data_IF_929889562864
#
_entry.id   IF_929889562864
#
_cell.length_a   1.000
_cell.length_b   1.000
_cell.length_c   1.000
_cell.angle_alpha   90.00
_cell.angle_beta   90.00
_cell.angle_gamma   90.00
#
_symmetry.space_group_name_H-M   'P 1'
#
loop_
_entity.id
_entity.type
_entity.pdbx_description
1 polymer ?
#
# COMPACT_ATOMS: atom_id res chain seq x y z
N UNK A 1 -26.29 17.94 9.97
CA UNK A 1 -25.52 17.72 8.66
C UNK A 1 -26.30 17.33 7.75
N UNK A 2 -26.54 17.67 6.64
CA UNK A 2 -26.76 17.02 5.02
C UNK A 2 -25.49 16.63 4.25
N UNK A 3 -25.35 15.91 3.98
CA UNK A 3 -23.96 15.71 3.50
C UNK A 3 -24.65 15.20 2.04
N UNK A 4 -24.57 16.24 0.32
CA UNK A 4 -25.38 16.09 -0.13
C UNK A 4 -25.12 14.87 -1.38
N UNK A 5 -26.06 13.88 -1.72
CA UNK A 5 -25.65 12.77 -2.40
C UNK A 5 -24.09 13.06 -3.84
N UNK A 6 -23.91 13.93 -4.09
CA UNK A 6 -23.01 14.85 -4.78
C UNK A 6 -21.22 14.39 -4.36
N UNK A 7 -21.45 15.17 -3.28
CA UNK A 7 -20.43 15.14 -1.85
C UNK A 7 -19.83 13.69 -2.09
N UNK A 8 -21.00 13.11 -0.85
CA UNK A 8 -20.64 11.59 -0.86
C UNK A 8 -20.50 10.63 -2.47
N UNK A 9 -20.66 10.87 -3.72
CA UNK A 9 -20.45 10.02 -4.68
C UNK A 9 -19.09 10.47 -5.01
N UNK A 10 -18.81 12.08 -4.86
CA UNK A 10 -17.00 12.50 -4.78
C UNK A 10 -16.05 11.86 -3.89
N UNK A 11 -16.34 11.86 -2.42
CA UNK A 11 -15.51 10.96 -1.60
C UNK A 11 -15.32 9.73 -1.67
N UNK A 12 -16.56 8.69 -2.48
CA UNK A 12 -16.23 7.38 -3.05
C UNK A 12 -15.34 7.34 -4.10
N UNK A 13 -15.62 8.02 -4.75
CA UNK A 13 -14.56 8.17 -6.23
C UNK A 13 -13.34 8.63 -5.96
N UNK A 14 -13.13 9.56 -4.76
CA UNK A 14 -11.68 10.21 -4.28
C UNK A 14 -11.43 8.83 -3.60
N UNK A 15 -11.41 8.26 -3.15
CA UNK A 15 -11.55 7.00 -2.10
C UNK A 15 -10.81 6.09 -3.35
N UNK A 16 -11.92 5.36 -3.86
CA UNK A 16 -11.53 4.74 -4.83
C UNK A 16 -10.34 4.61 -5.92
N UNK A 17 -10.09 5.57 -6.12
CA UNK A 17 -8.87 6.38 -6.91
C UNK A 17 -7.78 5.81 -6.25
N UNK A 18 -7.50 6.58 -4.79
CA UNK A 18 -6.76 6.39 -4.34
C UNK A 18 -6.18 4.67 -3.50
N UNK A 19 -7.51 4.15 -3.24
CA UNK A 19 -7.17 2.81 -3.49
C UNK A 19 -6.49 1.89 -4.40
N UNK A 20 -6.62 2.30 -5.90
CA UNK A 20 -6.45 1.95 -6.88
C UNK A 20 -4.97 2.29 -7.36
N UNK A 21 -4.39 3.59 -6.92
CA UNK A 21 -3.19 4.38 -7.20
C UNK A 21 -2.31 3.25 -6.06
N UNK A 22 -2.91 3.42 -4.73
CA UNK A 22 -1.97 2.50 -3.28
C UNK A 22 -1.95 0.77 -3.79
N UNK A 23 -3.05 -0.15 -4.69
CA UNK A 23 -2.74 -1.33 -5.47
C UNK A 23 -2.07 -1.76 -6.56
N UNK A 24 -1.77 -0.43 -7.42
CA UNK A 24 -0.93 -0.47 -7.94
C UNK A 24 0.23 -0.02 -7.55
N UNK A 25 1.02 0.74 -6.79
CA UNK A 25 2.47 1.28 -6.24
C UNK A 25 2.66 -0.43 -5.56
N UNK A 26 1.46 -0.67 -4.71
CA UNK A 26 2.17 -1.97 -4.03
C UNK A 26 2.39 -3.16 -4.90
N UNK A 27 1.74 -3.27 -5.82
CA UNK A 27 2.14 -3.97 -7.28
C UNK A 27 3.65 -4.30 -7.42
N UNK A 28 3.94 -2.87 -7.97
CA UNK A 28 4.87 -2.40 -8.14
C UNK A 28 5.97 -2.64 -7.33
N UNK A 29 5.83 -2.58 -6.42
CA UNK A 29 7.03 -2.80 -5.15
C UNK A 29 7.19 -3.77 -5.26
N UNK A 30 6.12 -5.15 -4.89
CA UNK A 30 6.25 -6.64 -4.86
C UNK A 30 6.94 -7.23 -6.01
N UNK A 31 7.17 -6.33 -7.05
CA UNK A 31 7.55 -7.16 -8.52
C UNK A 31 8.68 -6.40 -8.61
N UNK A 32 9.13 -5.49 -7.82
CA UNK A 32 10.66 -5.05 -7.97
C UNK A 32 11.62 -5.85 -7.90
N UNK A 33 12.86 -6.04 -8.62
CA UNK A 33 14.02 -6.95 -8.48
C UNK A 33 14.73 -7.00 -7.05
N UNK A 34 14.45 -5.26 -6.47
CA UNK A 34 15.03 -5.18 -5.19
C UNK A 34 14.45 -5.02 -3.97
N UNK A 35 15.07 -5.61 -2.82
CA UNK A 35 14.24 -5.34 -1.78
C UNK A 35 14.10 -4.48 -1.25
N UNK A 36 12.79 -3.54 -0.61
CA UNK A 36 12.11 -2.86 -0.02
C UNK A 36 11.45 -2.60 1.25
N UNK A 37 11.75 -1.58 2.21
CA UNK A 37 11.50 -2.01 3.47
C UNK A 37 10.81 -0.13 3.50
N UNK A 38 10.00 0.28 4.61
CA UNK A 38 10.09 1.13 5.23
C UNK A 38 9.81 1.02 6.66
N UNK A 39 10.66 2.61 7.22
CA UNK A 39 10.61 2.66 8.58
C UNK A 39 9.83 3.54 8.60
N UNK A 40 9.43 3.67 10.21
CA UNK A 40 8.76 4.50 11.20
C UNK A 40 9.90 5.42 11.43
N UNK A 41 9.59 6.23 12.51
CA UNK A 41 10.25 7.79 12.81
C UNK A 41 11.58 7.02 13.86
N UNK A 42 11.21 5.82 14.61
CA UNK A 42 11.61 5.12 15.26
C UNK A 42 12.68 4.05 15.22
N UNK A 43 13.15 3.48 13.17
CA UNK A 43 13.50 2.72 13.01
C UNK A 43 13.13 1.25 13.12
N UNK A 44 11.85 1.27 13.07
CA UNK A 44 10.95 -0.07 12.89
C UNK A 44 10.86 -0.01 11.59
N UNK A 45 10.67 -1.06 10.79
CA UNK A 45 10.17 -1.73 9.39
C UNK A 45 8.31 -2.09 9.76
N UNK A 46 8.03 -0.98 9.13
CA UNK A 46 6.42 -0.75 8.92
C UNK A 46 6.02 -1.60 7.55
N UNK A 47 6.56 -2.00 6.48
CA UNK A 47 6.35 -2.53 5.29
C UNK A 47 7.72 -3.26 4.88
N UNK A 48 7.63 -4.39 4.01
CA UNK A 48 8.57 -4.94 3.10
C UNK A 48 7.61 -5.51 1.69
N UNK A 49 8.50 -5.15 0.70
CA UNK A 49 8.04 -5.92 -0.31
C UNK A 49 8.34 -7.49 -0.29
N UNK A 50 7.54 -8.36 -1.11
CA UNK A 50 7.64 -9.17 -2.12
C UNK A 50 8.96 -9.85 -2.05
N UNK A 51 10.01 -8.99 -2.71
CA UNK A 51 11.44 -9.46 -2.93
C UNK A 51 12.07 -9.60 -1.78
N UNK A 52 12.16 -8.64 -0.97
CA UNK A 52 12.82 -8.77 0.25
C UNK A 52 12.20 -9.84 1.38
N UNK A 53 11.33 -10.30 1.19
CA UNK A 53 10.88 -11.24 2.07
C UNK A 53 11.44 -12.68 0.96
N UNK A 54 11.43 -12.99 0.14
CA UNK A 54 12.34 -14.30 -0.71
C UNK A 54 13.45 -14.16 -0.66
N UNK A 55 14.67 -12.35 -0.52
CA UNK A 55 15.22 -12.60 0.08
C UNK A 55 15.68 -12.75 1.33
N UNK A 56 15.19 -12.81 2.35
CA UNK A 56 14.99 -13.28 3.59
C UNK A 56 15.19 -14.55 4.27
N UNK A 57 14.38 -14.81 2.99
CA UNK A 57 13.71 -16.82 3.43
C UNK A 57 13.08 -16.70 3.74
N UNK A 58 12.14 -15.79 4.48
CA UNK A 58 10.67 -15.75 5.25
C UNK A 58 9.23 -16.10 4.06
N UNK A 59 8.52 -16.40 5.23
CA UNK A 59 7.21 -16.64 3.75
C UNK A 59 6.24 -15.66 4.48
N UNK A 60 5.49 -14.55 3.76
CA UNK A 60 4.61 -13.84 4.58
C UNK A 60 3.69 -14.77 4.87
N UNK A 61 3.65 -14.23 6.29
CA UNK A 61 2.22 -14.88 7.02
C UNK A 61 0.85 -14.61 6.59
N UNK A 62 -0.08 -15.27 5.95
CA UNK A 62 -1.42 -15.04 5.71
C UNK A 62 -1.95 -14.79 6.50
#
# INVERSE_FOLDING_TARGET
>A
MKITEKEFKKEKQAKEKFRQAARRLKKLLDNAPVGYHTLNREGIITSVNQTEIRMLGYKKKR
#
